data_IF_445802722725
#
_entry.id   IF_445802722725
#
_cell.length_a   1.000
_cell.length_b   1.000
_cell.length_c   1.000
_cell.angle_alpha   90.00
_cell.angle_beta   90.00
_cell.angle_gamma   90.00
#
_symmetry.space_group_name_H-M   'P 1'
#
loop_
_entity.id
_entity.type
_entity.pdbx_description
1 polymer ?
#
# COMPACT_ATOMS: atom_id res chain seq x y z
N UNK A 1 0.94 -25.90 17.98
CA UNK A 1 0.63 -26.43 16.61
C UNK A 1 -0.34 -26.03 16.14
N UNK A 2 -1.62 -26.53 16.27
CA UNK A 2 -3.23 -25.88 15.54
C UNK A 2 -2.85 -24.35 14.65
N UNK A 3 -2.56 -23.32 15.60
CA UNK A 3 -2.16 -21.99 15.16
C UNK A 3 -1.20 -21.95 14.06
N UNK A 4 0.20 -22.28 14.18
CA UNK A 4 1.19 -22.33 12.83
C UNK A 4 0.47 -23.20 11.99
N UNK A 5 0.31 -23.93 11.87
CA UNK A 5 -0.49 -24.55 10.62
C UNK A 5 -1.57 -23.62 9.93
N UNK A 6 -2.27 -23.25 10.86
CA UNK A 6 -3.20 -22.16 9.90
C UNK A 6 -2.17 -21.06 9.51
N UNK A 7 -1.57 -20.41 10.13
CA UNK A 7 -0.65 -19.16 9.59
C UNK A 7 0.42 -19.44 8.31
N UNK A 8 0.93 -21.16 8.05
CA UNK A 8 1.63 -21.29 7.42
C UNK A 8 0.54 -21.50 5.96
N UNK A 9 -0.56 -21.59 5.89
CA UNK A 9 -1.15 -22.14 4.78
C UNK A 9 -1.75 -20.91 4.43
N UNK A 10 -2.26 -19.26 5.42
CA UNK A 10 -2.04 -18.03 4.49
C UNK A 10 -1.58 -17.25 4.44
N UNK A 11 0.42 -18.10 4.94
CA UNK A 11 1.29 -17.40 3.79
C UNK A 11 1.42 -17.83 2.47
N UNK A 12 1.30 -19.03 2.28
CA UNK A 12 1.59 -19.56 1.00
C UNK A 12 0.41 -18.63 0.14
N UNK A 13 -0.70 -18.30 0.43
CA UNK A 13 -1.58 -17.11 -0.38
C UNK A 13 -1.27 -15.57 -0.30
N UNK A 14 -0.69 -15.11 1.26
CA UNK A 14 -0.20 -13.63 0.88
C UNK A 14 0.77 -13.15 -0.07
N UNK A 15 2.14 -14.14 -0.24
CA UNK A 15 3.33 -13.70 -1.12
C UNK A 15 2.88 -13.18 -2.48
N UNK A 16 1.86 -13.47 -2.78
CA UNK A 16 1.40 -12.78 -3.93
C UNK A 16 0.88 -11.54 -3.93
N UNK A 17 0.15 -11.26 -2.99
CA UNK A 17 0.05 -10.00 -2.28
C UNK A 17 0.01 -8.96 -1.81
N UNK A 18 1.16 -8.48 -1.45
CA UNK A 18 2.24 -7.99 -0.84
C UNK A 18 2.87 -6.80 -1.67
N UNK A 19 2.59 -7.24 -2.97
CA UNK A 19 2.93 -6.01 -3.97
C UNK A 19 2.43 -5.16 -4.17
N UNK A 20 2.73 -3.75 -4.62
CA UNK A 20 2.39 -2.59 -4.57
C UNK A 20 0.93 -3.10 -5.64
N UNK A 21 -0.41 -2.26 -5.36
CA UNK A 21 -1.27 -2.83 -6.42
C UNK A 21 -0.96 -1.67 -8.06
N UNK A 22 -1.01 -2.62 -9.35
CA UNK A 22 -0.53 -1.76 -10.23
C UNK A 22 -1.77 -2.18 -11.09
N UNK A 23 -2.13 -1.43 -11.78
CA UNK A 23 -3.51 -1.82 -12.45
C UNK A 23 -3.60 -0.71 -13.79
N UNK A 24 -2.83 -1.10 -14.74
CA UNK A 24 -2.83 0.09 -15.69
C UNK A 24 -4.20 -0.02 -17.12
N UNK A 25 -4.90 -0.74 -16.61
CA UNK A 25 -5.83 -0.99 -17.88
C UNK A 25 -6.73 0.27 -17.55
N UNK A 26 -6.52 1.23 -18.74
CA UNK A 26 -7.71 2.61 -18.76
C UNK A 26 -8.53 2.86 -19.66
N UNK A 27 -9.39 1.23 -19.88
CA UNK A 27 -10.22 0.97 -20.41
C UNK A 27 -11.56 1.09 -19.45
N UNK A 28 -11.19 0.48 -18.39
CA UNK A 28 -12.74 -0.13 -17.35
C UNK A 28 -12.03 0.02 -15.83
N UNK A 29 -12.99 0.07 -14.69
CA UNK A 29 -12.64 0.06 -13.56
C UNK A 29 -12.80 1.45 -12.76
N UNK A 30 -13.18 2.47 -13.77
CA UNK A 30 -13.37 4.02 -12.76
C UNK A 30 -14.21 4.24 -11.92
N UNK A 31 -13.71 4.61 -11.14
CA UNK A 31 -14.55 4.74 -9.71
C UNK A 31 -15.40 6.36 -10.37
N UNK A 32 -16.65 6.49 -9.53
CA UNK A 32 -17.21 8.13 -9.39
C UNK A 32 -16.84 8.81 -8.15
N UNK A 33 -16.82 10.01 -8.41
CA UNK A 33 -16.84 10.69 -6.42
C UNK A 33 -17.72 12.34 -6.93
N UNK A 34 -18.44 12.51 -6.34
CA UNK A 34 -19.77 13.86 -6.64
C UNK A 34 -18.65 15.13 -6.19
N UNK A 35 -18.85 15.73 -6.51
CA UNK A 35 -18.16 17.36 -6.64
C UNK A 35 -19.31 18.19 -5.53
N UNK A 36 -18.48 18.35 -4.63
CA UNK A 36 -19.85 19.49 -3.35
C UNK A 36 -20.34 20.63 -4.00
N UNK A 37 -20.38 20.77 -5.44
CA UNK A 37 -21.25 22.06 -6.31
C UNK A 37 -22.44 20.40 -6.80
N UNK A 38 -23.44 21.52 -6.52
CA UNK A 38 -24.78 20.41 -7.10
C UNK A 38 -24.88 20.34 -8.36
N UNK A 39 -24.33 21.54 -9.01
CA UNK A 39 -24.39 21.72 -10.65
C UNK A 39 -23.66 21.19 -11.57
N UNK A 40 -21.73 20.80 -10.59
CA UNK A 40 -20.79 20.03 -11.56
C UNK A 40 -20.81 18.24 -11.92
N UNK A 41 -20.52 18.01 -13.09
CA UNK A 41 -20.76 16.53 -13.38
C UNK A 41 -19.62 15.93 -12.29
N UNK A 42 -20.11 14.16 -12.03
CA UNK A 42 -19.52 13.51 -11.15
C UNK A 42 -17.91 13.14 -11.75
N UNK A 43 -16.98 13.14 -11.09
CA UNK A 43 -15.15 12.99 -11.80
C UNK A 43 -15.57 11.30 -11.56
N UNK A 44 -14.71 11.05 -12.52
CA UNK A 44 -14.20 9.57 -12.76
C UNK A 44 -13.17 9.43 -12.23
N UNK A 45 -12.36 8.81 -11.66
CA UNK A 45 -10.88 8.48 -10.84
C UNK A 45 -11.17 7.11 -11.45
N UNK A 46 -9.54 6.49 -10.93
CA UNK A 46 -8.93 5.01 -11.06
C UNK A 46 -7.80 5.37 -10.20
N UNK A 47 -7.42 4.42 -9.50
CA UNK A 47 -6.75 4.14 -8.48
C UNK A 47 -5.61 2.79 -9.30
N UNK A 48 -4.34 3.79 -10.19
CA UNK A 48 -3.50 2.96 -11.59
C UNK A 48 -2.56 2.45 -10.56
N UNK A 49 -2.16 2.87 -9.22
CA UNK A 49 -0.61 2.42 -8.01
C UNK A 49 -0.83 2.53 -7.27
N UNK A 50 -0.88 1.88 -5.58
CA UNK A 50 -0.43 1.96 -4.94
C UNK A 50 0.38 1.35 -4.06
N UNK A 51 1.34 2.21 -3.19
CA UNK A 51 2.71 1.73 -2.12
C UNK A 51 2.08 1.82 -0.76
N UNK A 52 1.92 0.88 0.11
CA UNK A 52 1.85 1.37 1.68
C UNK A 52 3.12 1.96 2.03
N UNK A 53 3.03 2.93 2.22
CA UNK A 53 4.58 3.30 3.56
C UNK A 53 4.17 3.37 4.53
N UNK A 54 5.49 3.01 5.39
CA UNK A 54 6.12 2.81 6.68
C UNK A 54 6.37 4.18 7.25
N UNK A 55 5.46 4.52 8.17
CA UNK A 55 5.52 5.98 8.77
C UNK A 55 5.87 5.38 9.78
N UNK A 56 6.55 6.91 11.05
CA UNK A 56 6.73 6.38 12.40
C UNK A 56 5.19 6.67 12.81
N UNK A 57 4.30 7.05 12.12
CA UNK A 57 2.86 6.57 13.39
C UNK A 57 1.95 6.20 12.39
N UNK A 58 1.85 5.23 11.45
CA UNK A 58 1.15 4.52 10.54
C UNK A 58 1.60 3.66 10.09
N UNK A 59 0.44 2.55 10.01
CA UNK A 59 1.26 1.43 8.79
C UNK A 59 -0.33 1.01 7.80
N UNK A 60 -1.41 2.31 7.76
CA UNK A 60 -2.82 1.60 6.66
C UNK A 60 -2.21 3.06 5.63
N UNK A 61 -1.63 3.45 5.21
CA UNK A 61 -1.75 4.66 4.80
C UNK A 61 -0.51 4.36 3.34
N UNK A 62 -0.83 4.95 2.54
CA UNK A 62 -0.20 4.57 0.92
C UNK A 62 -0.11 5.76 -0.18
N UNK A 63 0.78 5.76 -0.54
CA UNK A 63 1.31 6.89 -1.89
C UNK A 63 0.00 6.25 -2.77
N UNK A 64 -0.45 6.62 -4.00
CA UNK A 64 -0.89 6.16 -4.60
C UNK A 64 -0.76 7.34 -6.20
N UNK A 65 -1.07 6.55 -7.41
CA UNK A 65 -0.89 7.31 -8.43
C UNK A 65 -2.75 6.96 -8.94
N UNK A 66 -3.43 7.97 -9.36
CA UNK A 66 -4.33 8.49 -10.06
C UNK A 66 -4.69 8.98 -11.13
N UNK A 67 -5.52 8.42 -12.14
CA UNK A 67 -5.84 8.35 -13.19
C UNK A 67 -7.31 9.37 -13.02
N UNK A 68 -7.26 11.08 -13.48
CA UNK A 68 -8.78 11.30 -13.35
C UNK A 68 -9.06 11.56 -15.24
N UNK A 69 -10.48 11.42 -15.00
CA UNK A 69 -10.75 11.97 -16.41
C UNK A 69 -11.91 12.71 -16.10
N UNK A 70 -13.08 13.61 -17.43
CA UNK A 70 -13.22 14.20 -17.11
C UNK A 70 -13.40 15.52 -16.09
N UNK A 71 -12.29 16.28 -15.71
CA UNK A 71 -11.55 16.96 -15.26
C UNK A 71 -12.16 18.35 -16.64
N UNK A 72 -13.42 18.81 -16.20
CA UNK A 72 -13.99 20.58 -17.15
C UNK A 72 -13.09 21.64 -17.33
N UNK A 73 -12.69 22.12 -18.04
CA UNK A 73 -11.88 23.30 -18.02
C UNK A 73 -12.45 24.00 -17.49
N UNK A 74 -13.69 24.11 -17.01
CA UNK A 74 -14.13 25.47 -15.94
C UNK A 74 -13.88 25.39 -14.58
N UNK A 75 -13.03 23.94 -14.53
CA UNK A 75 -12.85 23.64 -12.60
C UNK A 75 -11.91 24.54 -12.50
N UNK A 76 -11.52 25.15 -11.63
CA UNK A 76 -10.33 26.00 -11.02
C UNK A 76 -9.41 24.89 -9.81
N UNK A 77 -8.52 25.40 -10.12
CA UNK A 77 -7.34 24.56 -9.59
C UNK A 77 -7.53 24.40 -8.32
N UNK A 78 -8.17 25.45 -7.47
CA UNK A 78 -8.39 25.18 -5.93
C UNK A 78 -9.73 23.57 -5.67
N UNK A 79 -10.43 23.92 -6.82
CA UNK A 79 -11.51 22.60 -6.32
C UNK A 79 -11.28 21.27 -7.13
N UNK A 80 -9.59 21.29 -8.22
CA UNK A 80 -9.56 20.05 -8.63
C UNK A 80 -8.65 19.49 -7.55
N UNK A 81 -7.66 20.18 -6.84
CA UNK A 81 -7.41 19.95 -5.38
C UNK A 81 -7.92 19.32 -4.37
N UNK A 82 -8.98 19.88 -4.40
CA UNK A 82 -10.26 19.58 -3.21
C UNK A 82 -10.53 17.95 -3.28
N UNK A 83 -11.25 17.78 -4.86
CA UNK A 83 -11.28 16.59 -5.58
C UNK A 83 -10.25 15.37 -5.48
N UNK A 84 -9.27 15.38 -5.56
CA UNK A 84 -7.59 14.84 -6.01
C UNK A 84 -7.61 14.29 -4.02
N UNK A 85 -7.91 15.64 -3.53
CA UNK A 85 -7.75 15.48 -1.52
C UNK A 85 -8.78 14.75 -1.12
N UNK A 86 -10.50 14.59 -1.77
CA UNK A 86 -10.84 14.01 -1.44
C UNK A 86 -10.98 12.22 -1.79
N UNK A 87 -10.55 11.99 -2.88
CA UNK A 87 -10.15 10.97 -3.55
C UNK A 87 -9.03 10.36 -2.87
N UNK A 88 -8.10 11.05 -2.12
CA UNK A 88 -6.50 10.22 -1.08
C UNK A 88 -7.40 10.11 0.43
N UNK A 89 -8.39 10.62 0.70
CA UNK A 89 -9.27 10.81 2.30
C UNK A 89 -10.09 9.22 1.98
N UNK A 90 -10.70 9.19 0.90
CA UNK A 90 -11.63 8.14 0.47
C UNK A 90 -10.48 6.48 0.28
N UNK A 91 -9.03 6.72 -0.20
CA UNK A 91 -8.53 5.62 -0.43
C UNK A 91 -7.54 5.43 0.88
N UNK A 92 -7.06 5.96 1.51
CA UNK A 92 -6.32 6.40 2.65
C UNK A 92 -5.00 6.58 2.55
N UNK A 93 -4.51 7.26 1.13
CA UNK A 93 -3.72 7.83 0.25
C UNK A 93 -2.97 9.15 0.98
N UNK A 94 -1.49 8.75 1.69
CA UNK A 94 -0.75 9.85 2.30
C UNK A 94 -0.38 10.93 1.30
N UNK A 95 0.02 10.46 -0.18
CA UNK A 95 0.36 11.24 -1.09
C UNK A 95 -0.28 10.90 -2.47
N UNK A 96 -0.82 11.52 -3.11
CA UNK A 96 -1.32 11.39 -4.72
C UNK A 96 -0.51 12.18 -5.95
N UNK A 97 -0.33 10.95 -6.62
CA UNK A 97 -0.23 12.09 -7.83
C UNK A 97 -1.29 11.56 -8.91
N UNK A 98 -1.82 13.04 -9.38
CA UNK A 98 -3.66 12.54 -10.31
C UNK A 98 -2.85 12.65 -11.57
N UNK A 99 -2.69 12.05 -12.50
CA UNK A 99 -2.08 12.02 -14.23
C UNK A 99 -3.91 12.25 -14.92
N UNK A 100 -3.58 12.63 -16.00
CA UNK A 100 -4.95 12.87 -16.91
C UNK A 100 -4.86 11.01 -17.43
N UNK A 101 -3.94 10.36 -17.59
CA UNK A 101 -4.02 8.97 -18.78
C UNK A 101 -2.98 8.41 -18.09
N UNK A 102 -3.65 6.54 -17.96
CA UNK A 102 -2.31 5.69 -17.97
C UNK A 102 -1.02 5.81 -18.32
N UNK A 103 -0.72 5.78 -19.22
CA UNK A 103 0.41 6.11 -20.13
C UNK A 103 1.55 7.07 -19.26
N UNK A 104 0.67 8.29 -19.11
CA UNK A 104 1.34 9.21 -17.92
C UNK A 104 1.62 8.35 -16.69
N UNK A 105 1.31 7.57 -16.05
CA UNK A 105 1.29 6.59 -15.09
C UNK A 105 2.32 6.14 -15.51
N UNK A 106 2.46 4.62 -16.23
CA UNK A 106 3.74 4.04 -16.73
C UNK A 106 4.68 4.92 -16.80
N UNK A 107 4.83 5.90 -17.57
CA UNK A 107 6.11 6.66 -17.70
C UNK A 107 6.51 7.11 -16.09
N UNK A 108 6.23 7.70 -15.42
CA UNK A 108 5.97 7.98 -14.27
C UNK A 108 6.34 6.90 -12.90
N UNK A 109 6.36 5.36 -13.74
CA UNK A 109 6.98 4.32 -12.67
C UNK A 109 8.46 4.06 -13.19
N UNK A 110 8.81 4.80 -14.39
CA UNK A 110 10.20 4.47 -14.96
C UNK A 110 10.98 5.49 -15.35
N UNK A 111 10.51 7.30 -14.32
CA UNK A 111 11.05 8.50 -14.80
C UNK A 111 12.76 8.00 -14.66
N UNK A 112 13.18 7.25 -14.03
CA UNK A 112 15.40 6.91 -14.05
C UNK A 112 15.52 6.77 -15.81
N UNK A 113 14.28 6.34 -16.88
CA UNK A 113 14.76 5.50 -17.76
C UNK A 113 14.42 6.12 -18.72
N UNK A 114 13.46 7.90 -18.91
CA UNK A 114 12.84 8.60 -19.76
C UNK A 114 13.47 9.31 -20.24
N UNK A 115 13.56 9.01 -21.55
CA UNK A 115 13.93 10.43 -22.78
C UNK A 115 13.29 11.89 -22.35
N UNK A 116 13.87 12.90 -22.95
CA UNK A 116 13.41 14.28 -22.44
C UNK A 116 11.84 14.36 -23.21
N UNK A 117 11.47 13.89 -24.53
CA UNK A 117 10.01 14.33 -24.98
C UNK A 117 9.36 13.39 -23.89
N UNK A 118 9.53 12.55 -22.97
CA UNK A 118 8.79 11.54 -22.46
C UNK A 118 8.66 12.45 -21.38
N UNK A 119 9.40 13.27 -20.19
CA UNK A 119 9.41 13.76 -19.50
C UNK A 119 8.77 14.99 -19.46
N UNK A 120 8.98 15.80 -20.87
CA UNK A 120 7.97 16.68 -20.71
C UNK A 120 6.25 16.53 -20.83
N UNK A 121 6.28 15.43 -22.00
CA UNK A 121 4.78 14.99 -21.82
C UNK A 121 4.48 14.40 -20.73
N UNK A 122 5.38 14.03 -19.71
CA UNK A 122 4.76 13.34 -18.74
C UNK A 122 4.85 14.64 -17.58
N UNK A 123 5.35 15.55 -17.68
CA UNK A 123 4.67 17.10 -16.73
C UNK A 123 4.04 17.59 -17.20
N UNK A 124 3.66 17.50 -18.51
CA UNK A 124 2.13 18.07 -19.26
C UNK A 124 0.91 17.50 -18.88
N UNK A 125 1.17 16.26 -18.34
CA UNK A 125 -0.10 14.60 -18.23
C UNK A 125 -0.53 14.74 -16.26
N UNK A 126 0.81 15.36 -15.29
CA UNK A 126 0.13 16.00 -14.14
C UNK A 126 -0.65 17.15 -13.87
N UNK A 127 -1.35 16.54 -13.20
CA UNK A 127 -2.75 17.25 -12.84
C UNK A 127 -2.34 17.63 -11.43
N UNK A 128 -1.90 17.16 -10.37
CA UNK A 128 -1.77 17.89 -9.56
C UNK A 128 -0.72 16.29 -8.63
N UNK A 129 0.10 17.01 -7.09
CA UNK A 129 0.17 16.48 -6.79
C UNK A 129 -0.07 16.70 -5.07
N UNK A 130 -0.46 15.71 -4.32
CA UNK A 130 -0.82 16.32 -3.05
C UNK A 130 -0.20 15.63 -1.98
N UNK A 131 0.22 15.89 -1.09
CA UNK A 131 0.41 15.29 0.24
C UNK A 131 -0.88 15.29 1.29
N UNK A 132 -1.21 14.35 1.96
CA UNK A 132 -2.29 14.48 3.23
C UNK A 132 -1.96 14.12 4.56
N UNK A 133 -2.29 14.77 5.12
CA UNK A 133 -2.15 14.46 6.50
C UNK A 133 -3.22 14.02 7.01
N UNK A 134 -3.15 12.23 6.81
CA UNK A 134 -4.12 11.43 7.40
C UNK A 134 -4.52 11.32 8.54
N UNK A 135 -3.09 11.59 9.18
CA UNK A 135 -3.25 11.25 10.72
C UNK A 135 -3.96 12.60 11.63
N UNK A 136 -4.05 13.59 10.89
CA UNK A 136 -4.92 14.71 11.60
C UNK A 136 -6.56 14.22 11.82
N UNK A 137 -6.67 13.76 11.02
CA UNK A 137 -8.30 13.28 10.76
C UNK A 137 -8.67 11.95 11.72
N UNK A 138 -7.56 11.48 12.32
CA UNK A 138 -7.52 10.45 13.30
C UNK A 138 -8.21 10.99 14.60
N UNK A 139 -9.04 10.26 15.05
CA UNK A 139 -9.51 10.45 16.58
C UNK A 139 -8.09 9.96 17.39
N UNK A 140 -7.63 10.02 18.48
CA UNK A 140 -6.59 9.81 19.53
C UNK A 140 -6.94 8.10 19.96
N UNK A 141 -8.15 7.47 19.45
CA UNK A 141 -8.28 5.71 19.38
C UNK A 141 -7.83 5.27 18.58
N UNK A 142 -7.68 5.82 16.90
CA UNK A 142 -7.68 5.19 16.09
C UNK A 142 -6.14 5.43 16.21
N UNK A 143 -5.42 6.51 16.12
CA UNK A 143 -3.87 6.64 16.36
C UNK A 143 -3.54 5.51 17.29
N UNK A 144 -3.87 5.49 18.40
CA UNK A 144 -3.18 4.37 19.39
C UNK A 144 -3.22 3.25 18.90
N UNK A 145 -4.81 2.76 17.64
CA UNK A 145 -4.38 1.18 16.99
C UNK A 145 -3.86 1.47 16.00
N UNK A 146 -3.29 1.99 15.32
CA UNK A 146 -2.41 2.28 14.23
C UNK A 146 -1.38 2.15 14.49
N UNK A 147 -0.68 3.12 16.34
CA UNK A 147 0.60 2.33 16.75
C UNK A 147 0.62 1.17 17.05
N UNK A 148 -0.37 0.64 17.55
CA UNK A 148 -0.22 -0.95 18.17
C UNK A 148 -0.15 -1.86 16.92
N UNK A 149 -0.73 -1.69 15.77
CA UNK A 149 -0.61 -2.48 14.45
C UNK A 149 0.85 -2.42 14.01
N UNK A 150 1.38 -1.32 13.73
CA UNK A 150 2.67 -0.77 13.59
C UNK A 150 3.91 -1.16 14.25
N UNK A 151 3.75 -1.42 16.06
CA UNK A 151 4.51 -1.94 16.98
C UNK A 151 4.95 -3.62 17.08
N UNK A 152 3.30 -4.00 16.43
CA UNK A 152 3.57 -5.17 16.53
C UNK A 152 4.37 -6.02 15.28
N UNK A 153 3.93 -5.28 13.87
CA UNK A 153 4.42 -5.68 12.76
C UNK A 153 6.05 -5.58 12.92
N UNK A 154 6.63 -4.61 13.36
CA UNK A 154 7.89 -4.19 13.49
C UNK A 154 8.51 -5.06 14.16
N UNK A 155 7.51 -5.42 15.46
CA UNK A 155 8.44 -6.62 16.40
C UNK A 155 8.40 -7.78 15.34
N UNK A 156 7.71 -8.36 14.87
CA UNK A 156 7.29 -9.98 14.07
C UNK A 156 8.74 -9.69 13.03
N UNK A 157 8.40 -8.65 12.27
CA UNK A 157 9.33 -8.12 11.30
C UNK A 157 10.64 -8.63 11.87
N UNK A 158 11.24 -7.34 12.72
CA UNK A 158 11.95 -7.41 13.03
C UNK A 158 13.09 -9.20 13.34
N UNK A 159 12.02 -9.65 14.47
CA UNK A 159 12.42 -11.52 15.13
C UNK A 159 12.91 -12.02 13.04
N UNK A 160 11.86 -12.35 12.72
CA UNK A 160 11.23 -12.96 11.61
C UNK A 160 12.90 -12.78 10.17
N UNK A 161 13.15 -11.20 10.34
CA UNK A 161 14.13 -11.00 9.21
C UNK A 161 15.63 -11.33 10.34
N UNK A 162 15.69 -11.14 11.58
CA UNK A 162 16.77 -11.52 12.12
C UNK A 162 16.75 -12.85 12.27
N UNK A 163 15.68 -14.28 12.15
CA UNK A 163 15.99 -15.39 12.43
C UNK A 163 16.18 -16.09 10.67
N UNK A 164 15.44 -15.36 9.29
CA UNK A 164 16.16 -15.27 8.03
C UNK A 164 17.78 -14.74 7.92
N UNK A 165 18.06 -13.77 8.42
CA UNK A 165 19.65 -14.27 8.24
C UNK A 165 20.50 -14.51 8.97
N UNK A 166 19.90 -15.46 9.85
CA UNK A 166 21.02 -16.81 10.96
C UNK A 166 21.03 -17.76 9.23
N UNK A 167 20.23 -17.70 8.95
CA UNK A 167 20.25 -18.97 7.76
C UNK A 167 21.51 -18.76 6.17
N UNK A 168 21.21 -17.92 6.13
CA UNK A 168 22.25 -16.94 5.01
C UNK A 168 21.17 -17.08 3.55
N UNK A 169 21.46 -15.81 2.54
CA UNK A 169 20.60 -15.82 1.36
C UNK A 169 20.48 -17.35 0.71
N UNK A 170 21.93 -17.98 0.37
CA UNK A 170 22.03 -18.95 -0.20
C UNK A 170 21.22 -20.13 -0.24
N UNK A 171 20.82 -20.31 0.96
CA UNK A 171 19.93 -21.74 1.92
C UNK A 171 18.92 -20.85 2.52
N UNK A 172 17.94 -19.82 1.23
CA UNK A 172 16.94 -19.67 1.82
C UNK A 172 16.16 -19.86 0.84
N UNK A 173 15.00 -20.74 1.10
CA UNK A 173 14.04 -21.74 0.38
C UNK A 173 12.37 -20.99 1.19
N UNK A 174 11.59 -21.07 -0.21
CA UNK A 174 9.79 -20.57 0.54
C UNK A 174 9.67 -21.51 1.46
N UNK A 175 9.91 -22.63 1.81
CA UNK A 175 9.81 -23.35 2.84
C UNK A 175 10.39 -23.00 3.96
N UNK A 176 11.59 -22.46 4.38
CA UNK A 176 12.17 -22.14 5.35
C UNK A 176 11.67 -20.97 5.72
N UNK A 177 11.29 -20.22 4.39
CA UNK A 177 10.89 -19.07 4.37
C UNK A 177 9.28 -18.57 5.50
N UNK A 178 8.28 -19.71 5.04
CA UNK A 178 7.33 -19.89 5.51
C UNK A 178 7.29 -20.36 6.88
N UNK A 179 8.32 -21.25 7.30
CA UNK A 179 8.34 -21.92 8.61
C UNK A 179 8.74 -20.60 9.80
N UNK A 180 10.02 -20.08 9.44
CA UNK A 180 10.19 -18.90 9.92
C UNK A 180 9.56 -17.54 10.24
N UNK A 181 8.54 -17.05 9.27
CA UNK A 181 7.61 -15.95 9.91
C UNK A 181 6.45 -17.03 10.24
N UNK A 182 6.07 -18.20 9.93
CA UNK A 182 5.01 -18.62 10.74
C UNK A 182 5.33 -18.78 12.21
N UNK A 183 6.26 -19.05 12.22
CA UNK A 183 7.36 -19.52 13.53
C UNK A 183 6.73 -18.38 14.66
N UNK A 184 7.38 -17.00 14.23
CA UNK A 184 7.80 -15.98 14.65
C UNK A 184 6.11 -15.21 14.95
N UNK A 185 5.41 -15.37 13.77
CA UNK A 185 4.02 -14.49 13.63
C UNK A 185 3.04 -15.33 15.14
N UNK A 186 3.51 -16.94 14.92
CA UNK A 186 2.77 -17.24 15.99
C UNK A 186 2.79 -17.15 17.21
N UNK A 187 4.03 -16.85 17.61
CA UNK A 187 4.20 -16.41 18.94
C UNK A 187 3.09 -15.17 19.30
N UNK A 188 2.88 -14.17 18.21
CA UNK A 188 2.07 -12.86 18.39
C UNK A 188 0.42 -12.97 18.13
N UNK A 189 0.05 -14.27 18.13
CA UNK A 189 -1.92 -14.71 17.47
C UNK A 189 -2.35 -13.93 18.28
N UNK A 190 -2.37 -13.82 19.31
CA UNK A 190 -3.46 -13.26 20.54
C UNK A 190 -3.42 -12.14 20.91
N UNK A 191 -1.99 -11.60 20.14
CA UNK A 191 -1.92 -10.12 20.11
C UNK A 191 -2.19 -9.54 18.72
N UNK A 192 -2.74 -10.19 17.89
CA UNK A 192 -3.06 -9.99 17.01
C UNK A 192 -4.64 -9.93 16.39
N UNK A 193 -4.96 -10.65 17.59
CA UNK A 193 -6.46 -10.65 17.39
C UNK A 193 -7.06 -9.06 17.95
N UNK A 194 -5.88 -9.17 19.09
CA UNK A 194 -6.82 -8.03 20.02
C UNK A 194 -6.52 -6.47 19.35
N UNK A 195 -5.02 -6.52 19.05
CA UNK A 195 -5.06 -5.51 18.02
C UNK A 195 -5.58 -5.17 16.80
N UNK A 196 -6.02 -6.22 15.72
CA UNK A 196 -6.56 -5.58 14.54
C UNK A 196 -8.11 -6.05 15.00
N UNK A 197 -8.86 -6.77 16.44
CA UNK A 197 -10.17 -6.51 16.48
C UNK A 197 -11.02 -7.12 15.66
N UNK A 198 -10.35 -8.34 15.22
CA UNK A 198 -11.22 -8.79 14.28
C UNK A 198 -11.31 -10.52 14.67
N UNK A 199 -12.10 -11.40 13.97
CA UNK A 199 -11.66 -12.78 14.51
C UNK A 199 -10.42 -13.01 13.87
N UNK A 200 -10.09 -14.40 14.16
CA UNK A 200 -8.44 -15.30 14.35
C UNK A 200 -8.31 -15.20 12.67
N UNK A 201 -8.88 -15.63 12.12
CA UNK A 201 -8.78 -16.00 10.48
C UNK A 201 -8.70 -14.43 9.76
N UNK A 202 -9.34 -13.65 9.82
CA UNK A 202 -9.17 -12.40 9.43
C UNK A 202 -8.01 -11.64 9.94
N UNK A 203 -8.30 -11.59 11.27
CA UNK A 203 -6.83 -10.80 11.46
C UNK A 203 -5.62 -11.76 11.46
N UNK A 204 -5.54 -13.05 11.24
CA UNK A 204 -3.95 -13.21 10.81
C UNK A 204 -3.77 -13.00 9.44
N UNK A 205 -4.87 -12.77 8.17
CA UNK A 205 -4.75 -12.50 6.98
C UNK A 205 -4.18 -11.27 6.61
N UNK A 206 -5.16 -10.51 7.63
CA UNK A 206 -4.70 -8.76 7.47
C UNK A 206 -3.24 -8.62 7.99
N UNK A 207 -2.69 -9.34 8.78
CA UNK A 207 -1.84 -9.29 9.86
C UNK A 207 -0.49 -9.85 8.39
N UNK A 208 -0.85 -10.81 8.23
CA UNK A 208 0.01 -11.32 7.30
C UNK A 208 0.56 -10.41 5.88
N UNK A 209 -0.86 -9.71 5.36
CA UNK A 209 -0.75 -8.88 4.41
C UNK A 209 0.30 -7.79 4.52
N UNK A 210 -0.16 -7.17 6.07
CA UNK A 210 0.79 -6.47 6.49
C UNK A 210 2.32 -6.44 6.96
N UNK A 211 2.40 -7.73 7.61
CA UNK A 211 3.68 -8.27 8.14
C UNK A 211 5.06 -8.57 6.48
N UNK A 212 4.04 -9.07 5.30
CA UNK A 212 4.94 -9.42 4.12
C UNK A 212 5.41 -8.07 3.48
N UNK A 213 4.78 -7.06 3.72
CA UNK A 213 5.23 -5.75 2.59
C UNK A 213 6.41 -5.16 3.74
N UNK A 214 5.86 -5.37 4.84
CA UNK A 214 7.05 -4.15 5.61
C UNK A 214 7.61 -5.59 5.51
N UNK A 215 8.59 -6.54 5.20
CA UNK A 215 9.50 -7.78 5.42
C UNK A 215 10.07 -7.14 3.98
N UNK A 216 9.36 -7.26 2.87
CA UNK A 216 9.88 -6.90 1.68
C UNK A 216 10.33 -5.26 1.88
N UNK A 217 9.63 -4.04 2.30
CA UNK A 217 10.53 -3.15 2.72
C UNK A 217 11.85 -2.66 3.91
N UNK A 218 11.99 -3.70 4.81
CA UNK A 218 12.80 -3.14 6.18
C UNK A 218 13.68 -4.58 6.05
N UNK A 219 13.55 -5.45 5.43
CA UNK A 219 14.53 -6.88 5.18
C UNK A 219 14.75 -7.09 3.83
N UNK A 220 16.38 -6.32 3.51
CA UNK A 220 16.81 -6.27 2.44
C UNK A 220 17.08 -8.45 1.90
N UNK A 221 17.23 -8.75 2.88
CA UNK A 221 17.34 -10.39 2.40
C UNK A 221 15.93 -10.99 1.79
N UNK A 222 15.25 -10.79 2.25
CA UNK A 222 13.47 -11.05 1.93
C UNK A 222 13.27 -10.31 0.79
N UNK A 223 13.72 -8.99 0.82
CA UNK A 223 13.34 -8.10 -0.71
C UNK A 223 14.16 -8.85 -2.45
N UNK A 224 15.37 -9.32 -1.46
CA UNK A 224 16.58 -9.89 -2.73
C UNK A 224 15.72 -11.36 -2.82
N UNK A 225 15.34 -12.07 -2.06
CA UNK A 225 14.79 -13.89 -2.02
C UNK A 225 13.35 -13.37 -3.07
N UNK A 226 12.69 -12.24 -3.19
CA UNK A 226 11.85 -12.05 -3.94
C UNK A 226 11.62 -11.88 -4.97
N UNK A 227 12.91 -11.05 -5.24
CA UNK A 227 13.20 -10.45 -6.79
C UNK A 227 13.90 -11.83 -7.45
N UNK A 228 14.11 -12.90 -7.13
CA UNK A 228 15.23 -14.01 -7.59
C UNK A 228 14.33 -15.00 -7.72
N UNK A 229 12.67 -15.14 -7.37
CA UNK A 229 11.90 -15.99 -7.73
C UNK A 229 11.10 -15.89 -9.35
#
# INVERSE_FOLDING_TARGET
MKKSTLILIYLFSTIISAQNLVDFDCESGFKKIQTEIESKPQVDYKLIYSQIIYGKESFEFSEGIIVVKEIDDVINQNEIAQIIARIGVENNLTKIIALRNCDAGALYLRQNELSSEQKDYLSQSVIAEINIDLLKSLSKKEKKQHKKKRDLIEAVSKESCEKLSELGTDKLTMESFNQIVSGSSAKYAEKTMKIYELPFEQSVDEFLNDLMSHLLFDCQLVREFANNQ
#
